data_IF_072897887407
#
_entry.id   IF_072897887407
#
_cell.length_a   1.000
_cell.length_b   1.000
_cell.length_c   1.000
_cell.angle_alpha   90.00
_cell.angle_beta   90.00
_cell.angle_gamma   90.00
#
_symmetry.space_group_name_H-M   'P 1'
#
loop_
_entity.id
_entity.type
_entity.pdbx_description
1 polymer ?
#
# COMPACT_ATOMS: atom_id res chain seq x y z
N UNK A 1 27.59 -44.97 -59.01
CA UNK A 1 28.52 -44.91 -58.24
C UNK A 1 28.34 -44.77 -56.38
N UNK A 2 29.11 -44.88 -55.22
CA UNK A 2 28.41 -44.86 -54.53
C UNK A 2 28.74 -43.72 -53.31
N UNK A 3 27.98 -43.44 -52.36
CA UNK A 3 28.98 -42.29 -51.71
C UNK A 3 29.43 -42.63 -50.00
N UNK A 4 30.54 -42.34 -50.34
CA UNK A 4 31.18 -42.49 -48.78
C UNK A 4 30.99 -42.26 -47.91
N UNK A 5 30.43 -42.85 -46.77
CA UNK A 5 30.19 -42.16 -45.69
C UNK A 5 31.53 -42.16 -44.37
N UNK A 6 31.56 -40.71 -43.65
CA UNK A 6 32.95 -40.76 -43.06
C UNK A 6 32.62 -41.19 -41.49
N UNK A 7 33.08 -42.08 -40.92
CA UNK A 7 33.22 -42.76 -39.69
C UNK A 7 33.15 -41.86 -38.83
N UNK A 8 32.56 -41.98 -38.00
CA UNK A 8 32.73 -41.06 -36.15
C UNK A 8 33.30 -41.67 -35.32
N UNK A 9 34.43 -40.50 -35.10
CA UNK A 9 35.89 -41.02 -34.02
C UNK A 9 35.26 -41.62 -32.55
N UNK A 10 36.29 -42.04 -32.18
CA UNK A 10 36.05 -42.82 -30.45
C UNK A 10 36.15 -41.63 -29.95
N UNK A 11 34.73 -41.91 -28.71
CA UNK A 11 34.94 -41.49 -27.35
C UNK A 11 35.97 -42.03 -26.38
N UNK A 12 36.92 -41.34 -26.04
CA UNK A 12 37.82 -41.71 -25.05
C UNK A 12 37.17 -41.27 -23.80
N UNK A 13 37.07 -42.11 -23.00
CA UNK A 13 36.44 -42.14 -21.53
C UNK A 13 37.90 -41.60 -20.46
N UNK A 14 37.86 -40.83 -19.85
CA UNK A 14 38.61 -41.03 -18.88
C UNK A 14 38.66 -42.00 -17.56
N UNK A 15 39.57 -42.56 -17.41
CA UNK A 15 39.54 -43.52 -16.17
C UNK A 15 38.93 -42.81 -14.56
N UNK A 16 38.14 -43.37 -14.00
CA UNK A 16 37.85 -42.58 -12.64
C UNK A 16 39.52 -42.89 -11.73
N UNK A 17 39.50 -41.59 -11.20
CA UNK A 17 40.70 -41.58 -10.02
C UNK A 17 40.39 -42.83 -8.86
N UNK A 18 41.78 -43.26 -8.34
CA UNK A 18 41.85 -43.97 -7.22
C UNK A 18 41.71 -43.78 -6.02
N UNK A 19 41.38 -44.16 -5.27
CA UNK A 19 41.31 -43.92 -3.61
C UNK A 19 42.44 -42.96 -3.01
N UNK A 20 43.27 -42.97 -3.45
CA UNK A 20 44.82 -42.68 -3.05
C UNK A 20 44.95 -41.47 -3.45
N UNK A 21 43.87 -40.63 -4.41
CA UNK A 21 43.79 -39.36 -4.83
C UNK A 21 43.03 -38.61 -3.89
N UNK A 22 41.69 -39.46 -3.08
CA UNK A 22 41.04 -38.71 -2.41
C UNK A 22 41.59 -37.95 -0.90
N UNK A 23 42.59 -39.07 -0.43
CA UNK A 23 43.53 -38.54 0.81
C UNK A 23 44.18 -37.52 1.16
N UNK A 24 44.59 -37.18 -0.04
CA UNK A 24 46.03 -36.04 -0.43
C UNK A 24 44.79 -34.93 -0.39
N UNK A 25 43.57 -34.49 -0.22
CA UNK A 25 43.09 -33.74 -0.51
C UNK A 25 42.12 -32.78 1.19
N UNK A 26 42.70 -33.94 2.17
CA UNK A 26 42.30 -33.90 3.63
C UNK A 26 43.29 -32.87 4.28
N UNK A 27 44.43 -32.66 3.83
CA UNK A 27 45.28 -32.37 4.45
C UNK A 27 46.49 -31.62 3.76
N UNK A 28 46.22 -30.23 3.32
CA UNK A 28 47.35 -29.14 3.58
C UNK A 28 47.22 -27.20 2.62
N UNK A 29 46.87 -26.68 3.90
CA UNK A 29 46.92 -25.49 3.90
C UNK A 29 47.15 -24.53 2.75
N UNK A 30 47.77 -25.02 1.37
CA UNK A 30 48.64 -23.98 0.60
C UNK A 30 47.99 -23.39 -0.37
N UNK A 31 47.91 -21.97 0.18
CA UNK A 31 47.12 -20.63 -0.87
C UNK A 31 47.87 -20.42 -2.04
N UNK A 32 47.73 -21.24 -3.35
CA UNK A 32 48.33 -20.14 -4.62
C UNK A 32 47.34 -19.52 -5.13
N UNK A 33 47.82 -18.71 -5.74
CA UNK A 33 47.12 -17.71 -6.91
C UNK A 33 46.15 -18.37 -7.57
N UNK A 34 45.09 -18.32 -7.34
CA UNK A 34 43.63 -18.48 -8.26
C UNK A 34 43.47 -18.06 -9.58
N UNK A 35 43.69 -18.40 -10.92
CA UNK A 35 43.48 -17.77 -12.16
C UNK A 35 41.68 -17.82 -12.31
N UNK A 36 41.35 -16.65 -13.00
CA UNK A 36 39.73 -16.17 -13.18
C UNK A 36 38.67 -17.51 -13.39
N UNK A 37 39.24 -18.30 -14.28
CA UNK A 37 38.66 -19.25 -14.54
C UNK A 37 37.76 -20.25 -14.10
N UNK A 38 38.51 -20.89 -12.85
CA UNK A 38 38.50 -21.82 -11.36
C UNK A 38 36.96 -20.95 -10.34
N UNK A 39 36.84 -20.31 -10.41
CA UNK A 39 35.41 -19.69 -9.60
C UNK A 39 34.62 -19.65 -10.48
N UNK A 40 34.24 -19.52 -11.51
CA UNK A 40 33.09 -19.59 -12.29
C UNK A 40 32.50 -21.02 -12.67
N UNK A 41 33.36 -22.14 -12.20
CA UNK A 41 32.95 -23.58 -12.53
C UNK A 41 31.69 -23.86 -11.10
N UNK A 42 32.63 -23.37 -10.04
CA UNK A 42 31.64 -23.80 -8.49
C UNK A 42 30.17 -23.04 -8.63
N UNK A 43 29.67 -22.37 -9.40
CA UNK A 43 28.30 -21.86 -8.71
C UNK A 43 27.38 -22.81 -9.56
N UNK A 44 27.53 -24.09 -10.32
CA UNK A 44 26.96 -24.12 -11.50
C UNK A 44 26.15 -25.90 -10.98
N UNK A 45 26.33 -26.30 -10.04
CA UNK A 45 26.30 -27.73 -9.76
C UNK A 45 25.07 -27.86 -8.32
N UNK A 46 24.03 -28.19 -8.71
CA UNK A 46 23.21 -28.28 -7.02
C UNK A 46 23.54 -29.46 -6.55
N UNK A 47 23.50 -29.42 -5.48
CA UNK A 47 23.77 -30.67 -4.43
C UNK A 47 22.17 -31.70 -4.29
N UNK A 48 22.47 -32.87 -4.18
CA UNK A 48 21.15 -33.72 -3.57
C UNK A 48 21.26 -33.91 -2.14
N UNK A 49 19.72 -34.03 -1.68
CA UNK A 49 19.84 -34.12 -0.11
C UNK A 49 20.08 -35.42 -0.02
N UNK A 50 20.74 -36.19 1.26
CA UNK A 50 20.80 -37.19 1.89
C UNK A 50 19.87 -37.37 2.62
N UNK A 51 19.21 -38.52 2.84
CA UNK A 51 18.22 -39.05 3.88
C UNK A 51 18.38 -40.46 4.48
N UNK A 52 18.75 -39.94 5.79
CA UNK A 52 18.94 -41.15 6.93
C UNK A 52 18.67 -41.22 8.16
N UNK A 53 18.15 -42.30 8.17
CA UNK A 53 17.24 -43.14 9.42
C UNK A 53 17.57 -42.85 10.74
N UNK A 54 16.74 -42.93 11.74
CA UNK A 54 17.22 -42.70 13.43
C UNK A 54 17.76 -44.32 13.64
N UNK A 55 18.48 -43.51 15.03
CA UNK A 55 18.85 -44.77 15.79
C UNK A 55 18.90 -44.19 17.04
N UNK A 56 19.29 -44.86 18.05
CA UNK A 56 18.65 -43.93 19.62
C UNK A 56 19.64 -44.44 20.64
N UNK A 57 20.31 -43.14 21.36
CA UNK A 57 20.85 -43.68 22.55
C UNK A 57 20.40 -42.53 24.03
N UNK A 58 20.63 -42.59 24.99
CA UNK A 58 19.62 -42.37 26.38
C UNK A 58 20.51 -41.18 27.24
N UNK A 59 19.36 -40.70 27.83
CA UNK A 59 19.29 -39.28 28.77
C UNK A 59 20.37 -39.64 29.63
N UNK A 60 20.48 -38.48 30.90
CA UNK A 60 19.23 -37.37 31.12
C UNK A 60 19.74 -35.67 31.89
N UNK A 61 19.36 -35.24 31.64
CA UNK A 61 18.79 -34.35 33.17
C UNK A 61 18.13 -32.99 33.25
N UNK A 62 16.88 -33.10 33.94
CA UNK A 62 16.34 -32.17 34.43
C UNK A 62 16.04 -30.73 34.06
N UNK A 63 15.21 -30.22 33.56
CA UNK A 63 13.65 -30.21 34.50
C UNK A 63 12.20 -29.75 33.96
N UNK A 64 11.51 -30.45 34.73
CA UNK A 64 10.11 -30.03 35.27
C UNK A 64 9.30 -29.45 33.97
N UNK A 65 8.30 -29.95 33.19
CA UNK A 65 7.09 -29.89 33.03
C UNK A 65 6.14 -28.67 33.99
N UNK A 66 5.10 -27.62 33.39
CA UNK A 66 3.84 -28.49 33.76
C UNK A 66 2.94 -28.40 32.26
N UNK A 67 2.09 -29.39 32.40
CA UNK A 67 0.93 -29.54 31.41
C UNK A 67 -0.20 -30.36 31.99
N UNK A 68 -1.09 -29.25 31.76
CA UNK A 68 -2.85 -29.77 31.40
C UNK A 68 -3.20 -29.00 31.10
N UNK A 69 -4.32 -29.04 30.08
CA UNK A 69 -5.37 -30.80 29.58
C UNK A 69 -5.90 -31.00 28.42
N UNK A 70 -5.82 -31.78 28.10
CA UNK A 70 -6.50 -32.26 26.68
C UNK A 70 -7.86 -32.64 26.65
N UNK A 71 -8.57 -32.28 26.03
CA UNK A 71 -9.63 -32.86 25.61
C UNK A 71 -10.92 -32.28 24.48
N UNK A 72 -10.40 -32.93 23.89
CA UNK A 72 -11.28 -33.29 22.07
C UNK A 72 -11.61 -34.66 22.36
N UNK A 73 -12.78 -35.24 21.50
CA UNK A 73 -13.54 -34.62 20.21
C UNK A 73 -15.31 -34.50 20.51
N UNK A 74 -16.16 -34.06 20.07
CA UNK A 74 -17.31 -34.77 19.47
C UNK A 74 -17.84 -33.72 18.07
N UNK A 75 -18.05 -34.39 17.21
CA UNK A 75 -18.19 -33.72 16.04
C UNK A 75 -20.15 -34.07 15.99
N UNK A 76 -20.87 -32.80 16.29
CA UNK A 76 -22.51 -32.90 16.40
C UNK A 76 -23.02 -32.75 15.09
N UNK A 77 -23.32 -33.54 14.66
CA UNK A 77 -24.07 -33.91 13.18
C UNK A 77 -25.43 -32.89 13.47
N UNK A 78 -25.84 -31.66 12.97
CA UNK A 78 -26.46 -31.23 12.96
C UNK A 78 -28.07 -31.83 12.35
N UNK A 79 -28.96 -32.13 12.67
CA UNK A 79 -30.32 -32.96 12.35
C UNK A 79 -31.17 -31.75 11.37
N UNK A 80 -31.11 -32.13 9.90
CA UNK A 80 -32.25 -30.90 9.54
C UNK A 80 -33.70 -31.63 9.91
N UNK A 81 -34.24 -30.73 10.22
CA UNK A 81 -36.28 -31.14 10.15
C UNK A 81 -36.86 -31.17 9.57
N UNK A 82 -37.35 -32.13 8.73
CA UNK A 82 -38.70 -32.30 7.75
C UNK A 82 -39.44 -31.44 7.97
N UNK A 83 -39.76 -30.78 6.31
CA UNK A 83 -40.99 -29.83 6.55
C UNK A 83 -42.08 -30.76 5.79
N UNK A 84 -43.05 -29.98 6.07
CA UNK A 84 -44.56 -31.09 5.60
C UNK A 84 -45.01 -30.71 4.49
N UNK A 85 -45.71 -31.23 3.56
CA UNK A 85 -46.24 -30.32 2.41
C UNK A 85 -47.68 -30.06 1.98
N UNK A 86 -48.14 -29.05 1.60
CA UNK A 86 -49.65 -28.63 1.65
C UNK A 86 -49.97 -27.88 2.77
N UNK A 87 -50.96 -27.28 2.45
CA UNK A 87 -52.08 -26.51 1.25
C UNK A 87 -52.29 -25.02 0.83
N UNK A 88 -52.94 -24.88 0.06
CA UNK A 88 -53.07 -24.10 -0.48
C UNK A 88 -53.89 -22.80 0.12
N UNK A 89 -53.52 -21.06 -0.33
CA UNK A 89 -54.93 -20.15 -0.28
C UNK A 89 -54.42 -18.94 -0.84
N UNK A 90 -55.04 -18.29 -1.78
CA UNK A 90 -54.96 -17.14 -2.47
C UNK A 90 -56.30 -15.79 -2.26
N UNK A 91 -56.35 -14.49 -2.72
CA UNK A 91 -55.55 -13.41 -2.81
C UNK A 91 -56.15 -12.55 -2.10
N UNK A 92 -55.78 -11.24 -2.29
CA UNK A 92 -56.38 -10.72 -3.42
C UNK A 92 -55.30 -9.09 -3.85
N UNK A 93 -55.29 -8.51 -5.27
CA UNK A 93 -55.17 -7.36 -5.99
C UNK A 93 -53.87 -6.73 -6.37
N UNK A 94 -53.88 -5.92 -7.09
CA UNK A 94 -53.11 -5.66 -8.42
C UNK A 94 -53.19 -3.80 -7.72
N UNK A 95 -51.69 -2.91 -8.73
CA UNK A 95 -52.80 -2.70 -10.58
C UNK A 95 -51.48 -2.38 -10.87
N UNK A 96 -51.76 -2.32 -12.80
CA UNK A 96 -51.16 -1.64 -13.71
C UNK A 96 -50.24 -2.17 -14.40
N UNK A 97 -50.64 -2.24 -15.55
CA UNK A 97 -50.05 -2.42 -17.19
C UNK A 97 -50.07 -1.53 -18.22
N UNK A 98 -49.05 -1.51 -18.80
CA UNK A 98 -48.44 -2.05 -20.78
C UNK A 98 -46.96 -2.49 -20.53
N UNK A 99 -46.23 -2.11 -21.52
CA UNK A 99 -46.95 -3.21 -23.02
C UNK A 99 -45.43 -3.72 -23.77
N UNK A 100 -45.37 -5.02 -24.28
CA UNK A 100 -45.11 -5.39 -25.39
C UNK A 100 -44.06 -5.19 -26.39
N UNK A 101 -43.93 -6.01 -27.83
CA UNK A 101 -42.22 -5.96 -27.92
C UNK A 101 -42.03 -5.25 -29.74
N UNK A 102 -40.64 -5.62 -30.19
CA UNK A 102 -40.67 -5.54 -31.52
C UNK A 102 -39.60 -6.45 -31.64
N UNK A 103 -39.47 -7.47 -33.02
CA UNK A 103 -38.79 -8.78 -33.25
C UNK A 103 -38.13 -8.62 -34.41
N UNK A 104 -36.99 -8.87 -34.23
CA UNK A 104 -36.65 -9.74 -35.83
C UNK A 104 -35.66 -10.74 -35.57
N UNK A 105 -35.94 -12.19 -36.40
CA UNK A 105 -35.37 -13.17 -36.56
C UNK A 105 -34.81 -13.53 -37.99
N UNK A 106 -33.99 -13.75 -37.84
CA UNK A 106 -33.13 -14.90 -39.06
C UNK A 106 -32.94 -16.22 -39.15
N UNK A 107 -33.60 -17.47 -39.70
CA UNK A 107 -32.76 -18.74 -39.31
C UNK A 107 -32.53 -19.04 -40.42
N UNK A 108 -31.19 -20.18 -40.14
CA UNK A 108 -30.53 -21.12 -41.57
C UNK A 108 -30.51 -22.00 -40.59
N UNK A 109 -31.37 -23.56 -41.29
CA UNK A 109 -30.72 -25.10 -40.38
C UNK A 109 -29.90 -25.65 -41.51
N UNK A 110 -29.76 -26.46 -40.65
CA UNK A 110 -28.54 -27.36 -41.01
C UNK A 110 -28.70 -28.89 -39.85
N UNK A 111 -29.19 -29.32 -40.43
CA UNK A 111 -29.41 -31.07 -39.85
C UNK A 111 -28.58 -32.37 -39.70
N UNK A 112 -28.71 -32.56 -38.38
CA UNK A 112 -28.15 -33.71 -38.02
C UNK A 112 -28.39 -34.95 -36.49
N UNK A 113 -28.93 -35.32 -36.49
CA UNK A 113 -29.05 -36.55 -36.05
C UNK A 113 -28.09 -36.54 -34.67
N UNK A 114 -28.33 -37.33 -33.47
CA UNK A 114 -26.65 -37.35 -32.98
C UNK A 114 -27.02 -37.62 -31.30
N UNK A 115 -27.00 -38.54 -30.93
CA UNK A 115 -27.69 -38.99 -29.39
C UNK A 115 -26.44 -39.75 -28.53
N UNK A 116 -26.07 -38.30 -28.33
CA UNK A 116 -24.69 -38.51 -27.14
C UNK A 116 -24.89 -38.14 -25.80
N UNK A 117 -24.54 -38.89 -24.73
CA UNK A 117 -24.46 -39.59 -23.80
C UNK A 117 -23.57 -37.79 -22.94
N UNK A 118 -23.67 -37.20 -21.82
CA UNK A 118 -23.14 -36.34 -21.35
C UNK A 118 -21.53 -37.42 -20.46
N UNK A 119 -20.22 -37.19 -21.17
CA UNK A 119 -19.53 -37.71 -19.52
C UNK A 119 -19.67 -36.74 -18.79
N UNK A 120 -19.73 -36.59 -17.23
CA UNK A 120 -18.97 -36.18 -16.07
C UNK A 120 -17.71 -36.45 -15.82
N UNK A 121 -16.90 -35.47 -16.46
CA UNK A 121 -15.77 -35.40 -16.54
C UNK A 121 -15.04 -34.55 -14.91
N UNK A 122 -14.48 -35.61 -14.37
CA UNK A 122 -14.08 -35.45 -13.04
C UNK A 122 -13.13 -34.20 -13.12
N UNK A 123 -13.33 -33.40 -12.04
CA UNK A 123 -12.75 -31.89 -11.70
C UNK A 123 -11.06 -31.66 -11.19
N UNK A 124 -10.16 -32.20 -12.37
CA UNK A 124 -9.01 -31.39 -12.03
C UNK A 124 -8.37 -30.84 -13.58
N UNK A 125 -7.73 -30.38 -13.40
CA UNK A 125 -7.36 -29.27 -14.74
C UNK A 125 -8.26 -28.73 -15.74
N UNK A 126 -8.84 -27.74 -15.57
CA UNK A 126 -9.18 -26.62 -15.63
C UNK A 126 -8.08 -25.31 -16.59
N UNK A 127 -8.26 -24.95 -17.47
CA UNK A 127 -7.10 -24.03 -17.79
C UNK A 127 -7.69 -22.65 -16.75
N UNK A 128 -6.26 -21.82 -17.08
CA UNK A 128 -6.70 -20.68 -16.20
C UNK A 128 -7.69 -19.46 -16.87
N UNK A 129 -8.66 -19.86 -16.40
CA UNK A 129 -10.27 -18.72 -17.06
C UNK A 129 -9.13 -17.08 -17.42
N UNK A 130 -9.79 -17.16 -18.42
CA UNK A 130 -9.70 -15.14 -18.11
C UNK A 130 -10.19 -14.39 -17.38
N UNK A 131 -9.68 -13.80 -16.81
CA UNK A 131 -10.10 -12.68 -15.94
C UNK A 131 -11.85 -12.03 -16.35
N UNK A 132 -12.76 -12.13 -15.80
CA UNK A 132 -14.05 -11.11 -15.98
C UNK A 132 -13.68 -9.84 -16.79
N UNK A 133 -14.14 -9.64 -17.83
CA UNK A 133 -14.11 -8.18 -18.41
C UNK A 133 -15.36 -7.22 -17.67
N UNK A 134 -15.65 -7.07 -16.49
CA UNK A 134 -16.16 -6.27 -15.71
C UNK A 134 -15.04 -5.64 -14.50
N UNK A 135 -15.26 -4.03 -14.27
CA UNK A 135 -14.75 -3.76 -13.32
C UNK A 135 -15.41 -3.75 -12.14
N UNK A 136 -14.54 -4.35 -11.19
CA UNK A 136 -14.98 -4.33 -9.72
C UNK A 136 -14.66 -3.42 -8.91
N UNK A 137 -15.36 -2.84 -8.10
CA UNK A 137 -15.22 -1.57 -7.19
C UNK A 137 -14.59 -2.49 -5.42
N UNK A 138 -14.99 -3.73 -5.44
CA UNK A 138 -14.86 -4.46 -4.66
C UNK A 138 -13.30 -4.70 -3.97
N UNK A 139 -12.44 -4.88 -4.94
CA UNK A 139 -11.12 -5.70 -5.25
C UNK A 139 -10.34 -4.61 -4.20
N UNK A 140 -10.36 -3.33 -4.17
CA UNK A 140 -9.70 -2.41 -2.91
C UNK A 140 -8.84 -3.11 -1.81
N UNK A 141 -9.42 -4.31 -1.55
CA UNK A 141 -8.95 -5.03 -0.22
C UNK A 141 -7.59 -5.09 -0.20
N UNK A 142 -6.50 -4.88 -0.52
CA UNK A 142 -5.15 -4.71 -0.66
C UNK A 142 -4.48 -6.27 -0.16
N UNK A 143 -4.06 -6.88 -0.81
CA UNK A 143 -3.23 -8.12 -0.66
C UNK A 143 -2.16 -8.32 -1.67
N UNK A 144 -1.16 -9.23 -1.55
CA UNK A 144 0.10 -9.24 -2.52
C UNK A 144 -0.38 -10.16 -3.73
N UNK A 145 -0.62 -10.01 -4.38
CA UNK A 145 -0.40 -10.64 -5.65
C UNK A 145 0.26 -10.94 -6.93
N UNK A 146 1.22 -11.92 -6.96
CA UNK A 146 2.54 -11.67 -7.75
C UNK A 146 2.44 -11.56 -9.14
N UNK A 147 1.55 -10.30 -9.64
CA UNK A 147 1.15 -10.53 -10.69
C UNK A 147 2.45 -10.11 -12.08
N UNK A 148 3.74 -9.89 -11.28
CA UNK A 148 4.76 -9.00 -11.96
C UNK A 148 5.04 -8.41 -13.55
N UNK A 149 3.99 -7.46 -13.32
CA UNK A 149 3.56 -6.71 -14.93
C UNK A 149 4.93 -5.36 -14.80
N UNK A 150 5.33 -5.23 -14.02
CA UNK A 150 6.60 -4.28 -14.34
C UNK A 150 7.93 -5.00 -14.15
N UNK A 151 8.45 -5.05 -14.89
CA UNK A 151 9.93 -5.75 -14.96
C UNK A 151 10.94 -5.63 -13.76
N UNK A 152 11.00 -4.27 -13.36
CA UNK A 152 12.21 -3.51 -12.26
C UNK A 152 11.73 -4.25 -11.36
N UNK A 153 10.59 -4.51 -10.90
CA UNK A 153 9.74 -5.06 -9.69
C UNK A 153 9.96 -6.31 -10.02
N UNK A 154 10.39 -7.67 -10.78
CA UNK A 154 11.11 -8.46 -10.78
C UNK A 154 11.93 -9.00 -10.36
N UNK A 155 13.11 -8.21 -10.29
CA UNK A 155 14.32 -8.08 -9.71
C UNK A 155 14.41 -7.51 -8.29
N UNK A 156 14.19 -6.38 -7.98
CA UNK A 156 14.24 -5.98 -6.60
C UNK A 156 12.82 -6.07 -5.64
N UNK A 157 12.17 -7.02 -5.91
CA UNK A 157 11.05 -7.93 -5.24
C UNK A 157 10.38 -7.00 -4.00
N UNK A 158 11.43 -7.29 -3.01
CA UNK A 158 11.54 -6.96 -1.67
C UNK A 158 11.73 -5.46 -1.18
N UNK A 159 12.62 -5.04 -2.49
CA UNK A 159 12.73 -3.70 -1.83
C UNK A 159 11.48 -2.73 -2.61
N UNK A 160 11.01 -3.20 -3.85
CA UNK A 160 9.76 -1.82 -4.38
C UNK A 160 8.31 -2.61 -3.93
N UNK A 161 7.89 -3.94 -4.22
CA UNK A 161 6.81 -4.50 -3.95
C UNK A 161 6.61 -4.17 -2.21
N UNK A 162 7.29 -5.07 -1.64
CA UNK A 162 6.94 -5.18 0.04
C UNK A 162 7.41 -4.07 1.13
N UNK A 163 8.35 -2.95 0.55
CA UNK A 163 8.50 -1.75 1.56
C UNK A 163 8.34 -0.69 0.61
N UNK A 164 7.98 -0.74 -0.74
CA UNK A 164 7.35 0.35 -1.49
C UNK A 164 8.73 1.90 -1.17
N UNK A 165 9.59 1.28 -0.83
CA UNK A 165 11.38 2.41 -0.12
C UNK A 165 11.35 2.89 -1.40
N UNK A 166 11.48 3.28 -2.73
CA UNK A 166 11.28 4.08 -3.49
C UNK A 166 10.39 5.82 -3.58
N UNK A 167 8.75 4.99 -3.57
CA UNK A 167 7.80 6.08 -3.41
C UNK A 167 8.20 6.46 -2.26
N UNK A 168 8.03 5.63 -1.11
CA UNK A 168 8.46 6.29 0.16
C UNK A 168 9.28 7.93 0.46
N UNK A 169 10.29 7.12 -0.07
CA UNK A 169 11.47 8.26 -0.38
C UNK A 169 11.01 9.69 -0.78
N UNK A 170 10.40 9.65 -2.21
CA UNK A 170 10.21 10.57 -3.01
C UNK A 170 8.99 11.40 -1.92
N UNK A 171 7.91 10.54 -1.48
CA UNK A 171 6.88 11.01 -0.61
C UNK A 171 7.29 11.82 -0.02
N UNK A 172 8.44 11.17 1.30
CA UNK A 172 8.47 12.58 2.68
C UNK A 172 9.76 13.14 2.02
N UNK A 173 10.74 13.04 0.67
CA UNK A 173 11.56 14.38 0.03
C UNK A 173 10.38 15.57 -0.33
N UNK A 174 9.25 15.26 -0.48
CA UNK A 174 8.39 16.66 -0.65
C UNK A 174 7.89 17.46 0.37
N UNK A 175 7.74 16.56 1.75
CA UNK A 175 7.63 17.15 3.33
C UNK A 175 9.26 18.02 3.22
N UNK A 176 10.53 18.02 3.16
CA UNK A 176 11.38 18.56 3.63
C UNK A 176 11.61 19.72 2.29
N UNK A 177 11.40 19.23 1.13
CA UNK A 177 11.43 20.29 0.10
C UNK A 177 9.81 21.67 0.29
N UNK A 178 9.36 21.41 0.66
CA UNK A 178 8.06 22.53 1.72
C UNK A 178 8.66 23.08 2.79
N UNK A 179 9.35 22.11 3.59
CA UNK A 179 9.85 22.93 4.54
C UNK A 179 11.70 24.14 4.14
N UNK A 180 11.90 23.24 3.06
CA UNK A 180 13.04 24.54 2.75
C UNK A 180 12.56 25.20 1.53
N UNK A 181 11.00 25.49 1.14
CA UNK A 181 10.92 26.83 0.68
C UNK A 181 10.00 27.66 1.81
N UNK A 182 9.49 26.78 2.56
CA UNK A 182 8.88 27.85 3.92
C UNK A 182 10.51 28.35 4.31
N UNK A 183 11.15 27.58 4.58
CA UNK A 183 12.53 28.61 5.14
C UNK A 183 13.32 29.66 4.52
N UNK A 184 13.00 29.71 2.72
CA UNK A 184 13.24 30.29 1.76
C UNK A 184 12.48 31.49 2.00
N UNK A 185 11.48 31.75 2.91
CA UNK A 185 10.45 32.66 2.87
C UNK A 185 9.56 32.61 1.37
N UNK A 186 9.35 31.50 0.89
CA UNK A 186 8.50 31.74 -0.50
C UNK A 186 7.36 31.26 0.20
N UNK A 187 6.34 32.14 -0.41
CA UNK A 187 4.91 32.21 -0.40
C UNK A 187 4.11 31.55 -0.79
N UNK A 188 2.82 30.68 0.04
CA UNK A 188 1.93 29.62 -0.73
C UNK A 188 1.16 29.78 -1.73
N UNK A 189 0.79 31.12 -2.19
CA UNK A 189 0.15 31.85 -3.18
C UNK A 189 1.46 31.58 -4.63
N UNK A 190 2.84 31.89 -4.58
CA UNK A 190 3.64 31.75 -5.32
C UNK A 190 3.97 30.10 -5.61
N UNK A 191 3.70 29.14 -4.97
CA UNK A 191 3.75 27.64 -5.05
C UNK A 191 3.13 26.94 -5.90
N UNK A 192 1.90 27.69 -5.71
CA UNK A 192 0.78 26.68 -6.46
C UNK A 192 0.81 26.71 -7.80
N UNK A 193 0.60 27.96 -8.32
CA UNK A 193 0.48 27.98 -9.85
C UNK A 193 2.20 27.15 -10.40
N UNK A 194 2.77 26.69 -9.59
CA UNK A 194 4.46 25.58 -9.88
C UNK A 194 3.52 24.40 -9.90
N UNK A 195 2.28 24.16 -8.74
CA UNK A 195 2.51 22.69 -9.05
C UNK A 195 0.97 22.20 -9.70
N UNK A 196 0.43 23.35 -9.99
CA UNK A 196 0.03 23.25 -11.04
C UNK A 196 0.18 23.15 -12.54
N UNK A 197 1.30 23.61 -12.81
CA UNK A 197 2.33 23.62 -13.88
C UNK A 197 3.13 21.99 -14.14
N UNK A 198 3.57 21.45 -12.71
CA UNK A 198 3.88 19.90 -12.70
C UNK A 198 2.74 19.20 -12.85
N UNK A 199 1.43 19.64 -12.36
CA UNK A 199 0.37 18.38 -12.80
C UNK A 199 -0.04 18.29 -13.81
N UNK A 200 -0.43 19.22 -14.97
CA UNK A 200 -1.03 19.66 -16.38
C UNK A 200 0.07 18.14 -17.11
N UNK A 201 1.68 18.29 -17.25
CA UNK A 201 2.17 17.45 -17.96
C UNK A 201 2.10 16.18 -17.42
N UNK A 202 2.25 16.30 -16.33
CA UNK A 202 1.98 14.67 -15.20
C UNK A 202 0.66 14.25 -15.50
N UNK A 203 -0.28 14.23 -15.54
CA UNK A 203 -1.56 13.93 -15.96
C UNK A 203 -1.48 13.62 -17.33
N UNK A 204 -1.50 14.81 -17.72
CA UNK A 204 -0.91 14.38 -19.61
C UNK A 204 -0.48 12.86 -19.80
N UNK A 205 0.74 12.91 -19.57
CA UNK A 205 1.63 11.88 -19.26
C UNK A 205 0.82 10.48 -18.73
N UNK A 206 -0.09 10.58 -17.96
CA UNK A 206 -0.54 9.15 -17.28
C UNK A 206 -1.96 8.72 -18.21
N UNK A 207 -2.00 9.94 -18.51
CA UNK A 207 -3.48 9.55 -19.60
C UNK A 207 -3.55 9.12 -20.67
N UNK A 208 -2.04 9.32 -21.66
CA UNK A 208 -1.09 8.75 -22.47
C UNK A 208 -0.90 7.64 -22.44
N UNK A 209 -0.16 6.63 -21.22
CA UNK A 209 0.42 5.67 -21.48
C UNK A 209 -0.50 4.70 -21.44
N UNK A 210 -2.29 5.52 -21.17
CA UNK A 210 -3.35 4.33 -21.05
C UNK A 210 -3.83 3.91 -22.38
N UNK A 211 -3.29 4.99 -23.32
CA UNK A 211 -3.82 5.27 -24.78
C UNK A 211 -2.56 4.50 -25.97
N UNK A 212 -1.63 4.83 -25.28
CA UNK A 212 -0.33 4.68 -26.43
C UNK A 212 0.62 3.21 -25.50
N UNK A 213 0.19 2.03 -26.06
CA UNK A 213 1.13 0.64 -25.32
C UNK A 213 2.34 1.13 -25.92
N UNK A 214 3.16 1.51 -26.73
CA UNK A 214 4.13 1.67 -27.05
C UNK A 214 4.62 2.75 -25.90
N UNK A 215 4.53 3.59 -25.30
CA UNK A 215 4.65 4.83 -24.38
C UNK A 215 4.21 4.20 -22.95
N UNK A 216 2.96 3.28 -23.28
CA UNK A 216 3.43 2.72 -21.69
C UNK A 216 4.72 1.88 -21.25
N UNK A 217 5.22 1.34 -22.25
CA UNK A 217 6.18 0.35 -21.85
C UNK A 217 7.87 1.23 -21.45
N UNK A 218 7.60 2.72 -22.02
CA UNK A 218 8.39 3.58 -21.61
C UNK A 218 8.02 4.05 -20.09
N UNK A 219 7.58 4.82 -20.36
CA UNK A 219 6.73 5.19 -18.91
C UNK A 219 6.85 3.96 -17.62
N UNK A 220 6.49 3.05 -17.69
CA UNK A 220 6.65 1.57 -16.63
C UNK A 220 7.81 1.28 -16.30
N UNK A 221 8.81 1.38 -17.58
CA UNK A 221 10.28 1.14 -17.78
C UNK A 221 11.19 2.09 -16.87
N UNK A 222 10.37 3.28 -16.61
CA UNK A 222 11.29 4.92 -15.92
C UNK A 222 10.72 4.87 -14.40
N UNK A 223 9.32 4.70 -14.44
CA UNK A 223 8.46 5.34 -13.47
C UNK A 223 8.20 4.13 -12.52
N UNK A 224 7.99 2.98 -13.29
CA UNK A 224 7.32 1.83 -12.58
C UNK A 224 7.96 1.37 -11.33
N UNK A 225 9.38 1.72 -10.86
CA UNK A 225 9.89 2.04 -9.06
C UNK A 225 9.15 2.22 -7.96
N UNK A 226 8.45 3.68 -8.29
CA UNK A 226 7.76 4.43 -7.95
C UNK A 226 6.04 4.27 -7.88
N UNK A 227 5.59 3.41 -8.94
CA UNK A 227 4.28 3.26 -9.22
C UNK A 227 3.50 1.79 -8.09
N UNK A 228 2.56 1.82 -7.62
CA UNK A 228 2.20 0.45 -7.33
C UNK A 228 1.43 -0.48 -8.41
N UNK A 229 1.03 -1.34 -8.15
CA UNK A 229 0.75 -2.15 -9.02
C UNK A 229 -0.85 -2.09 -9.45
N UNK A 230 -1.36 -1.11 -8.34
CA UNK A 230 -2.75 -0.73 -8.60
C UNK A 230 -2.66 0.55 -9.43
N UNK A 231 -2.09 1.23 -9.52
CA UNK A 231 -1.96 2.53 -10.76
C UNK A 231 -1.58 1.79 -11.80
N UNK A 232 -1.12 0.78 -11.88
CA UNK A 232 -0.57 0.27 -13.30
C UNK A 232 -2.15 0.43 -14.36
N UNK A 233 -3.16 -0.28 -13.68
CA UNK A 233 -4.51 -0.30 -14.62
C UNK A 233 -5.03 1.16 -14.61
N UNK A 234 -5.12 1.86 -12.82
CA UNK A 234 -5.46 2.97 -12.53
C UNK A 234 -4.62 4.38 -12.98
N UNK A 235 -5.02 5.29 -12.46
CA UNK A 235 -4.50 6.77 -11.90
C UNK A 235 -3.26 6.43 -11.57
N UNK A 236 -2.44 7.31 -11.73
CA UNK A 236 -0.67 7.76 -10.70
C UNK A 236 -0.72 8.40 -9.70
N UNK A 237 -1.07 7.82 -8.12
CA UNK A 237 -0.98 8.33 -6.70
C UNK A 237 -0.50 9.75 -6.85
N UNK A 238 0.97 9.89 -7.61
CA UNK A 238 1.28 11.53 -8.01
C UNK A 238 0.51 12.51 -8.21
N UNK A 239 -0.38 12.64 -8.73
CA UNK A 239 -1.13 13.41 -9.79
C UNK A 239 -2.42 13.79 -8.43
N UNK A 240 -2.67 12.63 -7.83
CA UNK A 240 -3.28 13.10 -6.32
C UNK A 240 -2.68 13.83 -5.26
N UNK A 241 -1.80 13.39 -5.04
CA UNK A 241 -0.64 13.76 -4.54
C UNK A 241 -0.13 15.79 -4.83
N UNK A 242 -0.41 15.67 -6.15
CA UNK A 242 0.17 17.29 -6.77
C UNK A 242 -1.32 18.27 -6.73
N UNK A 243 -2.00 17.82 -6.25
CA UNK A 243 -3.76 18.23 -6.21
C UNK A 243 -3.62 18.44 -5.08
N UNK A 244 -3.82 17.47 -4.06
CA UNK A 244 -3.87 17.92 -2.88
C UNK A 244 -2.90 18.82 -2.11
N UNK A 245 -1.84 18.56 -2.54
CA UNK A 245 -0.53 19.72 -2.13
C UNK A 245 -1.32 21.26 -2.54
N UNK A 246 -1.57 21.39 -3.82
CA UNK A 246 -2.14 22.55 -4.53
C UNK A 246 -3.18 23.38 -3.74
N UNK A 247 -4.25 21.98 -3.38
CA UNK A 247 -5.46 22.80 -2.66
C UNK A 247 -5.24 23.22 -1.29
N UNK A 248 -4.35 22.39 -0.45
CA UNK A 248 -4.08 23.18 1.01
C UNK A 248 -3.14 23.95 0.95
N UNK A 249 -2.50 23.86 -0.11
CA UNK A 249 -1.33 25.31 -0.22
C UNK A 249 -2.25 26.63 -0.57
N UNK A 250 -3.06 26.56 -1.30
CA UNK A 250 -4.49 27.42 -1.86
C UNK A 250 -5.40 27.75 -1.20
N UNK A 251 -5.79 26.83 -0.49
CA UNK A 251 -7.07 27.81 0.24
C UNK A 251 -7.09 27.76 1.79
N UNK A 252 -5.87 27.00 2.52
CA UNK A 252 -5.13 27.47 4.20
C UNK A 252 -5.07 28.44 4.30
N UNK A 253 -4.48 28.99 5.14
CA UNK A 253 -3.15 30.39 5.75
C UNK A 253 -1.80 29.70 5.65
N UNK A 254 -0.92 30.32 5.44
CA UNK A 254 0.39 29.66 5.59
C UNK A 254 0.66 28.31 6.51
N UNK A 255 0.66 28.40 7.09
CA UNK A 255 0.64 27.61 8.21
C UNK A 255 0.23 26.65 8.52
N UNK A 256 -1.09 26.10 8.32
CA UNK A 256 -2.13 25.40 8.07
C UNK A 256 -1.77 24.12 7.09
N UNK A 257 -1.30 25.27 5.69
CA UNK A 257 -1.49 24.49 4.54
C UNK A 257 0.65 24.16 4.72
N UNK A 258 1.39 24.42 5.07
CA UNK A 258 2.73 23.78 4.96
C UNK A 258 2.19 22.64 6.21
N UNK A 259 1.80 22.29 7.33
CA UNK A 259 1.59 21.26 8.03
C UNK A 259 0.53 20.46 7.07
N UNK A 260 -0.08 20.46 6.47
CA UNK A 260 -1.77 19.32 5.68
C UNK A 260 -0.44 18.95 4.96
N UNK A 261 0.94 19.61 4.20
CA UNK A 261 1.92 18.82 3.21
C UNK A 261 2.73 18.15 4.39
N UNK A 262 2.77 18.67 4.96
CA UNK A 262 3.83 17.62 6.42
C UNK A 262 2.95 16.38 6.83
N UNK A 263 2.11 16.47 6.81
CA UNK A 263 0.50 15.63 7.79
C UNK A 263 0.47 14.33 6.26
N UNK A 264 0.88 15.00 4.87
CA UNK A 264 0.65 13.72 3.86
C UNK A 264 1.75 13.07 4.02
N UNK A 265 2.97 14.17 3.92
CA UNK A 265 4.14 13.90 3.83
C UNK A 265 4.66 12.14 4.69
N UNK A 266 4.76 13.29 6.02
CA UNK A 266 5.37 12.03 7.02
C UNK A 266 4.26 10.95 7.70
N UNK A 267 2.97 11.83 8.04
CA UNK A 267 2.02 10.64 8.67
C UNK A 267 1.88 9.46 7.45
N UNK A 268 1.25 9.74 6.37
CA UNK A 268 0.84 8.79 5.66
C UNK A 268 2.17 7.80 5.19
N UNK A 269 3.46 8.09 5.56
CA UNK A 269 4.45 7.18 5.33
C UNK A 269 4.65 6.29 6.43
N UNK A 270 4.50 7.43 7.70
CA UNK A 270 4.50 6.43 9.04
C UNK A 270 3.18 5.56 8.80
N UNK A 271 1.76 6.17 8.70
CA UNK A 271 0.57 4.94 8.64
C UNK A 271 0.68 3.60 7.84
N UNK A 272 1.77 3.96 6.28
CA UNK A 272 1.32 2.68 5.45
C UNK A 272 2.47 2.22 5.71
N UNK A 273 3.85 2.32 6.44
CA UNK A 273 5.03 1.96 6.63
C UNK A 273 5.00 0.85 8.04
N UNK A 274 3.86 1.50 9.67
CA UNK A 274 4.09 0.92 10.83
C UNK A 274 2.64 -0.26 10.45
N UNK A 275 1.86 0.09 9.49
CA UNK A 275 0.36 -0.36 9.37
C UNK A 275 0.75 -1.47 8.56
N UNK A 276 1.62 -1.43 7.95
CA UNK A 276 2.16 -2.76 6.78
C UNK A 276 3.28 -3.73 7.75
N UNK A 277 4.23 -3.27 8.82
CA UNK A 277 4.73 -4.15 9.49
C UNK A 277 4.47 -4.76 11.12
N UNK A 278 3.45 -3.64 11.44
CA UNK A 278 2.32 -4.31 12.76
C UNK A 278 0.94 -4.38 12.43
N UNK A 279 0.72 -4.15 11.33
CA UNK A 279 -0.77 -3.81 11.25
C UNK A 279 -1.36 -5.37 11.13
N UNK A 280 -0.70 -6.67 11.23
CA UNK A 280 -1.44 -7.90 11.54
C UNK A 280 -1.42 -8.19 13.24
N UNK A 281 -1.01 -7.75 13.34
CA UNK A 281 -1.11 -7.51 15.14
C UNK A 281 -1.22 -6.46 15.99
N UNK A 282 -2.42 -5.66 15.27
CA UNK A 282 -3.13 -4.67 16.27
C UNK A 282 -4.24 -4.68 15.56
N UNK A 283 -5.86 -4.12 16.01
CA UNK A 283 -7.12 -4.04 15.78
C UNK A 283 -6.86 -3.53 14.17
N UNK A 284 -7.86 -3.99 13.18
CA UNK A 284 -8.03 -3.31 11.92
C UNK A 284 -9.12 -1.95 12.06
N UNK A 285 -9.15 -0.81 12.37
CA UNK A 285 -10.33 0.32 12.07
C UNK A 285 -11.20 0.11 11.41
N UNK A 286 -10.50 -0.01 9.53
CA UNK A 286 -11.39 -0.14 8.57
C UNK A 286 -10.83 -1.46 7.88
N UNK A 287 -11.01 -1.40 6.77
CA UNK A 287 -10.58 -2.67 5.54
C UNK A 287 -9.69 -2.10 5.30
N UNK A 288 -8.12 -2.54 5.38
CA UNK A 288 -6.90 -1.93 4.92
C UNK A 288 -6.25 -0.61 5.93
N UNK A 289 -6.83 -0.11 6.80
CA UNK A 289 -6.11 0.50 8.09
C UNK A 289 -6.07 -0.67 9.28
N UNK A 290 -5.15 0.08 9.97
CA UNK A 290 -5.00 -0.71 10.95
C UNK A 290 -4.14 0.25 12.58
N UNK A 291 -4.99 0.16 13.40
CA UNK A 291 -4.03 0.62 14.61
C UNK A 291 -3.30 0.62 15.03
N UNK A 292 -2.24 0.49 14.45
CA UNK A 292 -0.33 0.59 13.98
C UNK A 292 0.03 1.53 12.88
N UNK A 293 -0.85 1.68 11.82
CA UNK A 293 -0.45 2.61 11.17
C UNK A 293 -1.30 3.98 12.02
N UNK A 294 -2.57 4.39 11.95
CA UNK A 294 -3.43 5.37 12.38
C UNK A 294 -2.56 5.60 13.69
N UNK A 295 -2.17 4.98 15.03
CA UNK A 295 -1.31 5.44 16.04
C UNK A 295 0.21 6.15 15.40
N UNK A 296 0.46 5.15 14.29
CA UNK A 296 1.87 6.12 13.90
C UNK A 296 1.64 7.54 13.38
N UNK A 297 0.45 8.00 12.22
CA UNK A 297 -0.38 8.88 12.06
C UNK A 297 0.04 9.86 12.87
N UNK A 298 -0.90 9.49 14.34
CA UNK A 298 -0.87 10.16 15.64
C UNK A 298 0.48 10.88 15.93
N UNK A 299 1.23 9.68 16.62
CA UNK A 299 2.37 10.42 16.95
C UNK A 299 3.48 10.88 16.09
N UNK A 300 3.59 10.77 14.95
CA UNK A 300 4.00 11.71 13.50
C UNK A 300 3.50 13.07 13.55
N UNK A 301 2.06 12.78 13.61
CA UNK A 301 1.43 14.36 13.68
C UNK A 301 1.92 15.08 14.38
N UNK A 302 1.53 14.61 16.14
CA UNK A 302 2.42 15.18 17.01
C UNK A 302 3.35 16.18 16.70
N UNK A 303 4.56 14.85 16.48
CA UNK A 303 5.69 15.32 16.09
C UNK A 303 6.19 16.68 15.62
N UNK A 304 5.29 16.52 13.82
CA UNK A 304 5.52 17.42 13.17
C UNK A 304 4.99 18.60 13.50
N UNK A 305 4.22 19.02 14.65
CA UNK A 305 3.34 19.75 14.86
C UNK A 305 4.66 20.31 15.96
N UNK A 306 4.54 19.85 16.90
CA UNK A 306 6.11 20.26 17.73
C UNK A 306 7.04 20.94 17.10
N UNK A 307 7.60 19.97 15.82
CA UNK A 307 8.78 20.92 14.78
C UNK A 307 8.44 21.84 14.53
N UNK A 308 7.16 21.89 14.07
CA UNK A 308 6.87 23.06 12.59
C UNK A 308 6.34 24.34 13.71
N UNK A 309 5.76 24.36 14.68
CA UNK A 309 4.87 25.45 14.94
C UNK A 309 5.90 25.69 16.35
N UNK A 310 6.62 24.29 17.28
CA UNK A 310 7.47 24.35 18.00
C UNK A 310 8.44 24.90 18.17
N UNK A 311 9.51 24.65 17.25
CA UNK A 311 10.52 24.82 17.22
C UNK A 311 11.41 25.57 15.86
N UNK A 312 10.87 25.46 14.68
CA UNK A 312 11.04 25.81 12.94
C UNK A 312 10.52 27.60 12.83
N UNK A 313 9.02 27.88 13.00
CA UNK A 313 8.19 28.55 12.61
C UNK A 313 8.96 30.09 13.30
N UNK A 314 9.06 29.59 14.86
CA UNK A 314 9.54 30.76 16.30
C UNK A 314 10.95 31.53 15.54
N UNK A 315 11.43 30.40 15.39
CA UNK A 315 13.25 30.26 15.09
C UNK A 315 13.50 31.13 12.97
N UNK A 316 12.42 31.06 12.05
CA UNK A 316 12.58 31.12 10.94
C UNK A 316 12.25 32.89 10.76
N UNK A 317 11.20 33.27 12.09
CA UNK A 317 10.59 34.79 11.71
C UNK A 317 9.38 34.90 10.72
N UNK A 318 8.88 35.90 10.71
CA UNK A 318 7.83 36.57 9.58
C UNK A 318 8.53 36.75 8.30
N UNK A 319 8.05 36.52 7.34
CA UNK A 319 8.52 36.99 5.87
C UNK A 319 7.53 38.06 5.13
N UNK A 320 8.04 38.75 4.60
CA UNK A 320 7.86 39.49 3.65
C UNK A 320 6.18 38.76 2.99
N UNK A 321 4.62 39.38 3.24
CA UNK A 321 3.98 39.05 2.62
C UNK A 321 3.09 38.52 3.48
N UNK A 322 3.69 37.88 5.00
CA UNK A 322 3.22 37.03 5.82
C UNK A 322 2.17 38.51 6.82
N UNK A 323 2.31 39.77 6.77
CA UNK A 323 1.22 40.59 7.07
C UNK A 323 -0.27 40.25 6.14
N UNK A 324 -0.59 39.83 4.69
CA UNK A 324 -1.58 39.56 4.12
C UNK A 324 -2.80 38.62 4.78
N UNK A 325 -1.50 37.11 5.11
CA UNK A 325 -2.12 36.11 5.78
C UNK A 325 -1.01 35.54 6.92
N UNK A 326 -1.55 35.92 8.01
CA UNK A 326 -0.89 35.52 9.13
C UNK A 326 -1.03 34.07 9.26
N UNK A 327 0.32 33.73 10.45
CA UNK A 327 -0.24 32.30 11.11
C UNK A 327 -1.38 32.00 11.94
N UNK A 328 -1.87 30.97 11.52
CA UNK A 328 -3.29 31.06 12.43
C UNK A 328 -3.33 30.21 13.72
N UNK A 329 -2.33 29.32 14.12
CA UNK A 329 -1.81 29.40 15.28
C UNK A 329 -0.95 30.72 15.82
N UNK A 330 -1.27 31.45 16.58
CA UNK A 330 -0.52 32.61 17.38
C UNK A 330 0.50 32.34 18.69
N UNK A 331 -0.06 30.57 19.23
CA UNK A 331 0.84 30.35 20.37
C UNK A 331 0.21 30.86 21.93
N UNK A 332 -1.31 30.92 21.37
CA UNK A 332 -2.42 30.93 22.44
C UNK A 332 -3.23 30.42 21.56
N UNK A 333 -4.77 29.71 22.74
CA UNK A 333 -5.70 29.06 22.19
C UNK A 333 -6.98 29.49 23.40
N UNK A 334 -7.77 30.28 22.71
CA UNK A 334 -9.40 31.13 23.27
C UNK A 334 -10.24 30.18 23.23
N UNK A 335 -11.14 29.92 24.83
CA UNK A 335 -11.87 29.11 24.82
C UNK A 335 -13.27 30.02 24.72
N UNK A 336 -14.27 29.25 23.47
CA UNK A 336 -15.61 30.40 22.74
C UNK A 336 -16.24 31.31 23.80
N UNK A 337 -16.53 32.32 24.08
CA UNK A 337 -16.77 33.41 24.79
C UNK A 337 -18.45 32.84 25.01
N UNK A 338 -19.22 31.98 24.61
CA UNK A 338 -20.46 31.47 25.24
C UNK A 338 -20.30 30.41 25.72
N UNK A 339 -19.24 29.46 25.96
CA UNK A 339 -18.74 28.05 26.59
C UNK A 339 -18.10 29.05 27.68
N UNK A 340 -17.17 29.84 27.52
CA UNK A 340 -16.47 30.07 28.70
C UNK A 340 -17.38 31.26 29.98
N UNK A 341 -18.38 31.80 29.43
CA UNK A 341 -19.58 32.60 29.79
C UNK A 341 -20.10 31.37 30.60
N UNK A 342 -20.90 30.62 30.18
CA UNK A 342 -21.19 29.10 30.62
C UNK A 342 -20.98 28.42 31.77
N UNK A 343 -19.46 28.47 31.54
CA UNK A 343 -18.58 27.47 32.70
C UNK A 343 -18.28 28.72 33.74
N UNK A 344 -18.29 29.72 33.94
CA UNK A 344 -18.21 30.96 34.50
C UNK A 344 -17.07 31.47 34.70
N UNK A 345 -16.09 31.10 33.35
CA UNK A 345 -14.38 31.28 33.16
C UNK A 345 -14.31 32.80 32.63
N UNK A 346 -13.67 33.54 33.73
CA UNK A 346 -12.91 34.70 32.71
C UNK A 346 -12.19 34.55 31.65
N UNK A 347 -11.99 35.76 30.50
CA UNK A 347 -11.28 35.26 29.00
C UNK A 347 -9.83 34.83 29.63
N UNK A 348 -9.05 35.10 30.67
CA UNK A 348 -7.90 35.08 31.33
C UNK A 348 -8.08 33.47 31.54
N UNK A 349 -8.43 32.79 31.99
CA UNK A 349 -8.74 31.81 32.47
C UNK A 349 -9.18 30.75 31.22
N UNK A 350 -9.77 31.19 30.42
CA UNK A 350 -10.83 30.63 29.13
C UNK A 350 -9.61 30.73 28.25
N UNK A 351 -8.23 31.40 28.16
CA UNK A 351 -7.12 31.52 27.69
C UNK A 351 -5.77 30.30 27.92
N UNK A 352 -5.75 29.62 27.35
CA UNK A 352 -4.40 28.76 27.26
C UNK A 352 -2.76 29.57 26.35
N UNK A 353 -1.77 28.96 26.83
CA UNK A 353 -0.71 30.00 26.10
C UNK A 353 0.71 28.93 25.71
N UNK A 354 1.62 29.30 25.16
CA UNK A 354 3.26 28.88 25.32
C UNK A 354 2.42 27.29 25.25
N UNK A 355 3.54 26.35 26.44
CA UNK A 355 3.66 25.11 25.47
C UNK A 355 2.49 24.45 26.00
N UNK A 356 1.50 24.52 26.36
CA UNK A 356 0.51 24.24 26.93
C UNK A 356 -0.78 23.96 25.46
N UNK A 357 -0.96 25.32 24.93
CA UNK A 357 -1.45 25.72 23.50
C UNK A 357 -0.90 24.71 22.69
N UNK A 358 0.44 24.65 22.38
CA UNK A 358 1.25 23.70 21.44
C UNK A 358 0.88 22.41 21.77
N UNK A 359 0.96 21.58 23.04
CA UNK A 359 0.44 20.62 23.77
C UNK A 359 -0.72 20.16 22.88
N UNK A 360 -1.50 20.98 23.01
CA UNK A 360 -3.27 20.80 22.86
C UNK A 360 -2.83 20.77 20.84
N UNK A 361 -2.34 21.43 20.48
CA UNK A 361 -2.05 21.95 19.19
C UNK A 361 -1.50 20.42 18.28
N UNK A 362 -0.28 20.04 19.18
CA UNK A 362 0.56 18.64 18.92
C UNK A 362 -0.92 17.57 19.02
N UNK A 363 -1.53 17.72 19.71
CA UNK A 363 -2.51 15.77 20.12
C UNK A 363 -3.53 16.49 18.90
N UNK A 364 -4.11 17.89 18.73
CA UNK A 364 -5.28 17.80 17.47
C UNK A 364 -4.52 17.35 16.63
N UNK A 365 -3.22 17.81 16.22
CA UNK A 365 -2.68 17.71 14.30
C UNK A 365 -2.27 16.07 14.09
N UNK A 366 -2.20 15.67 15.74
CA UNK A 366 -1.73 14.03 15.65
C UNK A 366 -3.27 13.35 15.51
N UNK A 367 -4.70 13.40 16.01
CA UNK A 367 -5.56 13.58 16.25
C UNK A 367 -6.42 13.60 14.60
N UNK A 368 -6.28 14.70 14.20
CA UNK A 368 -6.94 14.83 12.85
C UNK A 368 -5.81 14.35 11.70
N UNK A 369 -4.85 13.61 11.89
CA UNK A 369 -3.81 13.33 10.80
C UNK A 369 -4.13 11.83 10.87
N UNK A 370 -4.46 10.81 12.35
CA UNK A 370 -5.05 9.80 11.92
C UNK A 370 -6.58 10.15 11.48
N UNK A 371 -7.55 10.00 12.10
CA UNK A 371 -8.70 10.78 11.44
C UNK A 371 -8.17 10.90 10.08
N UNK A 372 -8.08 11.71 9.41
CA UNK A 372 -7.78 11.75 8.00
C UNK A 372 -7.32 10.49 7.36
N UNK A 373 -6.66 9.59 7.97
CA UNK A 373 -5.78 8.60 7.48
C UNK A 373 -7.08 7.68 7.46
N UNK A 374 -7.94 7.35 8.16
CA UNK A 374 -9.60 6.23 8.59
C UNK A 374 -10.21 6.64 8.08
N UNK A 375 -10.78 8.23 7.12
CA UNK A 375 -11.86 8.41 6.89
C UNK A 375 -11.47 8.25 4.69
N UNK A 376 -12.77 7.93 4.42
CA UNK A 376 -12.56 7.92 2.77
C UNK A 376 -14.17 8.17 1.90
N UNK A 377 -13.58 9.34 1.23
CA UNK A 377 -14.58 10.08 0.89
C UNK A 377 -14.55 9.86 -0.51
N UNK A 378 -15.90 9.06 -0.83
CA UNK A 378 -16.02 8.78 -2.24
C UNK A 378 -15.27 7.45 -3.09
N UNK A 379 -14.43 7.43 -2.38
CA UNK A 379 -12.91 6.11 -2.94
C UNK A 379 -12.30 6.98 -3.67
N UNK A 380 -11.52 8.44 -3.18
CA UNK A 380 -10.77 9.10 -3.69
C UNK A 380 -9.20 8.64 -2.91
N UNK A 381 -8.23 8.99 -3.73
CA UNK A 381 -7.13 8.48 -3.29
C UNK A 381 -6.71 9.19 -1.80
N UNK A 382 -5.79 8.29 -1.13
CA UNK A 382 -4.86 8.87 0.14
C UNK A 382 -4.23 10.24 -0.16
N UNK A 383 -3.90 10.51 -0.95
CA UNK A 383 -2.71 11.11 -1.23
C UNK A 383 -3.54 12.81 -1.83
N UNK A 384 -4.62 13.03 -1.57
CA UNK A 384 -5.72 13.99 -2.37
C UNK A 384 -6.59 14.33 -0.89
N UNK A 385 -6.90 13.33 -0.31
CA UNK A 385 -7.80 13.30 1.00
C UNK A 385 -7.26 13.94 2.35
N UNK A 386 -5.79 13.38 2.55
CA UNK A 386 -5.39 13.31 3.47
C UNK A 386 -4.91 15.05 3.77
N UNK A 387 -4.27 15.95 3.53
CA UNK A 387 -3.89 16.54 3.54
C UNK A 387 -5.14 18.01 3.30
N UNK A 388 -6.02 17.39 2.21
CA UNK A 388 -7.40 18.59 2.63
C UNK A 388 -8.17 18.45 3.51
N UNK A 389 -8.18 17.17 4.33
CA UNK A 389 -9.00 17.14 5.63
C UNK A 389 -8.18 17.38 6.73
N UNK A 390 -7.38 16.58 6.90
CA UNK A 390 -6.27 17.40 7.42
C UNK A 390 -6.06 19.20 7.81
N UNK A 391 -5.84 19.91 6.60
CA UNK A 391 -5.53 21.30 6.51
C UNK A 391 -7.27 22.04 7.04
N UNK A 392 -7.94 20.95 6.83
CA UNK A 392 -9.85 21.58 7.20
C UNK A 392 -10.09 21.32 8.53
N UNK A 393 -9.24 20.28 9.19
CA UNK A 393 -9.40 20.29 10.79
C UNK A 393 -8.68 20.74 11.68
N UNK A 394 -7.19 21.42 10.79
CA UNK A 394 -6.81 22.35 11.70
C UNK A 394 -7.16 23.63 11.58
N UNK A 395 -7.74 23.95 10.20
CA UNK A 395 -8.41 25.09 10.17
C UNK A 395 -9.50 25.26 11.20
N UNK A 396 -10.10 24.38 10.86
CA UNK A 396 -11.24 24.81 11.36
C UNK A 396 -11.42 24.89 12.86
N UNK A 397 -10.45 23.75 13.83
CA UNK A 397 -10.41 24.43 15.15
C UNK A 397 -9.80 25.47 15.53
N UNK A 398 -8.67 26.32 14.70
CA UNK A 398 -8.27 27.44 14.54
C UNK A 398 -9.25 28.47 14.46
N UNK A 399 -10.51 28.15 13.83
CA UNK A 399 -11.63 29.08 13.66
C UNK A 399 -12.15 29.20 15.01
N UNK A 400 -12.39 28.38 15.75
CA UNK A 400 -12.80 28.41 16.86
C UNK A 400 -12.30 28.47 17.87
N UNK A 401 -10.86 28.66 18.30
CA UNK A 401 -9.87 28.20 19.15
C UNK A 401 -8.66 29.33 19.06
N UNK A 402 -8.20 29.78 17.73
CA UNK A 402 -6.74 29.94 18.05
C UNK A 402 -6.86 31.90 17.58
#
# INVERSE_FOLDING_TARGET
MSVRAVPSTPRVISPSPTPSEIDAMSQDNYFGPTTRSATRKRLTTPQPVEERTEEDDYEPTTMRRSRTRSRSPIESRRITPMTTVKTQTKPPKSPVIPSEPISNGVALNGDANGNGKTPTANGHLAPPSAAPTGWSWRDFSRSPSPLGLIPIHRKWRTFVHKHEVPRKVLHVSIGFFTLWLYISGIQTSSVAPWLMAALMPIATADYLRHNYASFNRFYVSVLGALMRESEYAGWNGVIFYLLGAWAVLKFFPKDVGVMGVLLLSWCDTAASTFGRMYGAYTPRIRKGKSLAGSTAAFLVGIASSYFFWGWLAPRTGPFPGDEQYPFMFTGALHLPRAIASAVGLSDAQATITGPLALGVMGLWSGFVAAASEVVDIFGWDDNLTIPVLSGAGIWGFLKIFG
#
